data_IF_402562899504
#
_entry.id   IF_402562899504
#
_cell.length_a   1.000
_cell.length_b   1.000
_cell.length_c   1.000
_cell.angle_alpha   90.00
_cell.angle_beta   90.00
_cell.angle_gamma   90.00
#
_symmetry.space_group_name_H-M   'P 1'
#
loop_
_entity.id
_entity.type
_entity.pdbx_description
1 polymer ?
#
# COMPACT_ATOMS: atom_id res chain seq x y z
N UNK A 1 98.35 -16.23 -42.93
CA UNK A 1 98.31 -15.14 -43.63
C UNK A 1 97.17 -15.46 -44.29
N UNK A 2 96.41 -13.64 -44.20
CA UNK A 2 94.59 -13.34 -44.35
C UNK A 2 93.61 -13.79 -43.67
N UNK A 3 93.31 -13.26 -42.55
CA UNK A 3 92.44 -13.40 -41.84
C UNK A 3 91.05 -12.85 -42.75
N UNK A 4 89.73 -13.66 -42.88
CA UNK A 4 88.80 -12.66 -42.92
C UNK A 4 87.65 -13.04 -41.74
N UNK A 5 87.13 -11.30 -41.43
CA UNK A 5 86.04 -11.50 -39.86
C UNK A 5 84.78 -12.21 -40.77
N UNK A 6 84.35 -12.72 -39.65
CA UNK A 6 82.98 -13.60 -39.61
C UNK A 6 81.68 -12.01 -39.03
N UNK A 7 80.89 -11.76 -39.70
CA UNK A 7 80.14 -10.69 -39.27
C UNK A 7 78.69 -11.37 -38.84
N UNK A 8 78.40 -10.98 -37.20
CA UNK A 8 77.14 -11.46 -36.52
C UNK A 8 76.07 -10.78 -37.30
N UNK A 9 75.15 -11.05 -37.50
CA UNK A 9 74.09 -10.78 -37.63
C UNK A 9 73.06 -10.78 -36.25
N UNK A 10 72.90 -9.50 -35.47
CA UNK A 10 72.05 -9.48 -34.41
C UNK A 10 70.79 -9.33 -35.16
N UNK A 11 69.77 -10.21 -35.08
CA UNK A 11 68.43 -10.23 -35.21
C UNK A 11 67.38 -9.83 -33.71
N UNK A 12 67.10 -8.56 -33.99
CA UNK A 12 66.13 -8.04 -33.13
C UNK A 12 65.21 -8.18 -32.80
N UNK A 13 64.21 -9.33 -32.28
CA UNK A 13 62.98 -9.56 -32.07
C UNK A 13 62.14 -8.51 -31.06
N UNK A 14 61.38 -7.77 -31.82
CA UNK A 14 60.70 -6.33 -31.24
C UNK A 14 59.42 -7.56 -30.72
N UNK A 15 59.40 -7.63 -29.09
CA UNK A 15 58.35 -8.17 -28.67
C UNK A 15 56.94 -6.96 -28.16
N UNK A 16 55.80 -7.30 -29.31
CA UNK A 16 54.59 -6.17 -29.17
C UNK A 16 54.08 -6.38 -27.92
N UNK A 17 54.43 -6.12 -26.57
CA UNK A 17 53.61 -6.47 -25.36
C UNK A 17 52.42 -5.54 -25.52
N UNK A 18 51.22 -6.49 -25.84
CA UNK A 18 49.39 -5.64 -26.05
C UNK A 18 49.49 -5.43 -24.33
N UNK A 19 49.46 -4.09 -23.78
CA UNK A 19 49.23 -3.73 -22.85
C UNK A 19 47.18 -3.98 -22.68
N UNK A 20 47.10 -5.29 -22.21
CA UNK A 20 45.56 -5.48 -21.67
C UNK A 20 45.27 -4.76 -20.87
N UNK A 21 45.07 -3.75 -20.76
CA UNK A 21 44.49 -2.41 -19.82
C UNK A 21 42.79 -3.78 -19.07
N UNK A 22 43.00 -3.61 -17.66
CA UNK A 22 41.70 -3.93 -17.35
C UNK A 22 40.78 -3.18 -17.41
N UNK A 23 39.29 -4.02 -18.07
CA UNK A 23 38.60 -3.04 -18.22
C UNK A 23 38.32 -2.69 -16.94
N UNK A 24 38.25 -1.21 -16.19
CA UNK A 24 37.88 -1.02 -14.88
C UNK A 24 36.03 -1.35 -14.95
N UNK A 25 35.97 -2.29 -14.05
CA UNK A 25 34.92 -2.86 -13.43
C UNK A 25 34.16 -1.41 -12.99
N UNK A 26 33.05 -0.74 -13.84
CA UNK A 26 32.12 0.22 -13.35
C UNK A 26 31.24 -0.50 -12.14
N UNK A 27 31.62 0.35 -11.13
CA UNK A 27 30.88 0.18 -9.60
C UNK A 27 29.65 0.54 -10.15
N UNK A 28 28.59 -0.51 -9.58
CA UNK A 28 27.38 -0.52 -9.83
C UNK A 28 26.79 0.84 -9.21
N UNK A 29 25.87 1.49 -9.88
CA UNK A 29 25.32 2.48 -9.17
C UNK A 29 24.53 2.12 -7.86
N UNK A 30 24.37 2.08 -6.63
CA UNK A 30 23.70 1.98 -5.70
C UNK A 30 22.52 3.34 -5.51
N UNK A 31 21.20 2.31 -5.47
CA UNK A 31 20.42 3.02 -5.35
C UNK A 31 19.39 2.66 -3.75
N UNK A 32 19.52 3.19 -2.98
CA UNK A 32 18.66 2.93 -1.46
C UNK A 32 17.29 2.93 -1.33
N UNK A 33 16.89 1.81 -1.57
CA UNK A 33 15.29 2.00 -0.95
C UNK A 33 14.60 1.59 0.35
N UNK A 34 13.79 2.60 0.63
CA UNK A 34 13.58 2.48 2.13
C UNK A 34 12.20 1.90 2.15
N UNK A 35 11.67 0.89 2.79
CA UNK A 35 10.20 0.07 2.32
C UNK A 35 10.07 -0.12 4.21
N UNK A 36 8.59 -0.64 4.14
CA UNK A 36 7.81 -1.04 5.56
C UNK A 36 7.32 -2.18 5.14
N UNK A 37 7.86 -2.93 4.09
CA UNK A 37 7.62 -4.65 4.22
C UNK A 37 8.07 -5.65 4.80
N UNK A 38 7.01 -6.28 5.49
CA UNK A 38 7.64 -7.17 6.44
C UNK A 38 6.93 -8.78 5.92
N UNK A 39 7.82 -9.69 6.55
CA UNK A 39 7.08 -11.30 6.38
C UNK A 39 7.12 -11.93 4.56
N UNK A 40 6.37 -12.10 4.32
CA UNK A 40 6.30 -12.38 2.98
C UNK A 40 6.38 -11.54 1.92
N UNK A 41 5.81 -9.99 2.35
CA UNK A 41 5.66 -8.92 1.55
C UNK A 41 7.11 -8.64 1.70
N UNK A 42 8.00 -8.63 2.35
CA UNK A 42 9.41 -8.17 2.37
C UNK A 42 10.25 -9.20 1.62
N UNK A 43 10.49 -10.41 1.62
CA UNK A 43 10.47 -11.40 1.16
C UNK A 43 9.98 -11.11 -0.53
N UNK A 44 8.97 -10.70 -0.90
CA UNK A 44 8.48 -10.30 -2.29
C UNK A 44 9.59 -8.75 -2.08
N UNK A 45 9.70 -8.06 -1.71
CA UNK A 45 10.34 -6.53 -2.05
C UNK A 45 12.02 -6.94 -2.21
N UNK A 46 12.40 -7.75 -1.25
CA UNK A 46 13.87 -8.40 -1.31
C UNK A 46 14.23 -9.06 -3.35
N UNK A 47 13.27 -9.92 -3.17
CA UNK A 47 12.89 -10.64 -4.60
C UNK A 47 12.93 -9.90 -5.56
N UNK A 48 11.91 -8.76 -5.56
CA UNK A 48 12.09 -7.65 -6.91
C UNK A 48 13.48 -6.91 -7.05
N UNK A 49 14.02 -6.48 -6.06
CA UNK A 49 15.44 -6.17 -5.93
C UNK A 49 16.13 -7.00 -6.82
N UNK A 50 16.58 -8.37 -6.13
CA UNK A 50 17.21 -9.14 -6.60
C UNK A 50 16.91 -9.58 -8.38
N UNK A 51 16.01 -10.07 -8.35
CA UNK A 51 15.48 -10.09 -10.18
C UNK A 51 16.11 -8.88 -10.69
N UNK A 52 15.62 -7.91 -10.03
CA UNK A 52 16.36 -6.09 -10.93
C UNK A 52 17.77 -6.60 -11.14
N UNK A 53 18.72 -6.44 -10.02
CA UNK A 53 19.95 -6.65 -10.02
C UNK A 53 20.75 -7.60 -10.71
N UNK A 54 20.20 -9.01 -11.40
CA UNK A 54 20.60 -9.98 -11.81
C UNK A 54 20.15 -9.55 -13.28
N UNK A 55 19.03 -8.81 -13.42
CA UNK A 55 19.08 -8.72 -15.14
C UNK A 55 20.04 -7.07 -15.67
N UNK A 56 20.86 -6.84 -15.05
CA UNK A 56 21.87 -5.68 -15.56
C UNK A 56 22.45 -5.66 -14.90
N UNK A 57 23.44 -4.48 -15.09
CA UNK A 57 25.33 -4.54 -14.85
C UNK A 57 25.28 -2.90 -14.00
N UNK A 58 24.46 -2.09 -14.57
CA UNK A 58 24.70 -0.61 -14.55
C UNK A 58 24.49 -0.65 -12.69
N UNK A 59 23.02 -0.66 -12.13
CA UNK A 59 22.44 -0.45 -10.97
C UNK A 59 22.45 -1.53 -9.65
N UNK A 60 22.46 -1.05 -8.93
CA UNK A 60 22.04 -1.95 -7.64
C UNK A 60 20.81 -1.21 -6.89
N UNK A 61 19.93 -2.20 -6.79
CA UNK A 61 18.98 -1.50 -5.74
C UNK A 61 19.34 -2.32 -4.78
N UNK A 62 19.22 -1.45 -3.58
CA UNK A 62 19.80 -2.13 -1.61
C UNK A 62 18.33 -1.41 -1.10
N UNK A 63 17.10 -2.71 -1.31
CA UNK A 63 15.98 -2.61 -0.21
C UNK A 63 16.84 -2.39 1.47
N UNK A 64 15.77 -1.37 1.98
CA UNK A 64 16.59 -1.87 3.53
C UNK A 64 14.93 -0.83 4.11
N UNK A 65 14.47 -2.24 4.76
CA UNK A 65 13.33 -2.34 5.98
C UNK A 65 13.21 -1.12 7.15
N UNK A 66 12.16 -0.10 7.26
CA UNK A 66 12.18 0.86 7.80
C UNK A 66 11.49 0.72 9.22
N UNK A 67 11.28 -0.79 9.86
CA UNK A 67 9.87 -0.73 10.14
C UNK A 67 8.22 0.01 9.89
N UNK A 68 7.40 0.34 10.75
CA UNK A 68 6.09 0.58 9.85
C UNK A 68 6.32 1.39 9.44
N UNK A 69 5.23 2.00 8.48
CA UNK A 69 4.70 3.03 7.72
C UNK A 69 5.26 4.68 7.84
N UNK A 70 4.79 4.80 9.57
CA UNK A 70 4.95 5.80 10.28
C UNK A 70 6.23 6.15 10.95
N UNK A 71 7.15 4.66 11.26
CA UNK A 71 8.17 4.61 11.23
C UNK A 71 9.09 5.39 10.31
N UNK A 72 9.23 4.62 9.38
CA UNK A 72 9.98 5.02 8.16
C UNK A 72 9.63 6.27 7.65
N UNK A 73 8.60 6.98 7.78
CA UNK A 73 8.00 7.95 7.29
C UNK A 73 8.96 9.41 7.99
N UNK A 74 8.93 8.94 9.55
CA UNK A 74 9.63 9.84 10.65
C UNK A 74 11.02 9.85 10.37
N UNK A 75 11.51 8.26 10.19
CA UNK A 75 12.89 8.78 9.49
C UNK A 75 13.52 9.21 8.51
N UNK A 76 12.19 9.33 7.74
CA UNK A 76 12.56 9.52 6.21
C UNK A 76 12.63 11.07 6.49
N UNK A 77 11.93 11.92 7.18
CA UNK A 77 11.72 13.27 7.58
C UNK A 77 13.17 13.64 7.93
N UNK A 78 13.92 12.94 9.57
CA UNK A 78 14.93 13.11 9.72
C UNK A 78 15.89 13.17 8.91
N UNK A 79 16.44 12.06 7.80
CA UNK A 79 17.42 11.86 7.33
C UNK A 79 17.02 12.39 5.77
N UNK A 80 16.12 13.28 5.26
CA UNK A 80 16.21 14.66 4.78
C UNK A 80 16.75 15.71 5.22
N UNK A 81 16.49 15.95 6.31
CA UNK A 81 17.12 17.11 6.47
C UNK A 81 17.87 16.84 7.14
N UNK A 82 19.13 15.66 7.49
CA UNK A 82 20.72 15.57 7.41
C UNK A 82 21.00 15.28 6.33
N UNK A 83 20.68 15.64 5.08
CA UNK A 83 20.73 15.44 4.38
C UNK A 83 21.24 13.74 3.63
N UNK A 84 20.57 12.83 4.38
CA UNK A 84 20.97 11.23 4.39
C UNK A 84 19.88 10.51 3.64
N UNK A 85 18.75 11.27 2.79
CA UNK A 85 17.48 10.51 2.70
C UNK A 85 17.83 9.40 1.58
N UNK A 86 16.82 8.56 1.37
CA UNK A 86 17.04 7.11 0.48
C UNK A 86 16.68 8.06 -1.19
N UNK A 87 16.96 7.53 -2.09
CA UNK A 87 16.97 8.06 -3.42
C UNK A 87 15.46 7.49 -3.40
N UNK A 88 14.81 6.22 -3.22
CA UNK A 88 13.30 5.96 -3.09
C UNK A 88 12.79 5.84 -1.88
N UNK A 89 11.95 6.35 -1.35
CA UNK A 89 10.85 6.13 -0.07
C UNK A 89 9.51 5.64 -0.56
N UNK A 90 9.48 4.07 -0.22
CA UNK A 90 7.66 4.28 0.14
C UNK A 90 7.11 4.80 0.97
N UNK A 91 6.37 5.20 0.53
CA UNK A 91 4.98 6.06 1.33
C UNK A 91 4.03 5.46 1.88
N UNK A 92 3.01 5.51 2.71
CA UNK A 92 1.33 4.93 2.01
C UNK A 92 0.72 5.82 1.99
N UNK A 93 -0.65 5.76 1.44
CA UNK A 93 -1.69 6.54 1.00
C UNK A 93 -1.28 7.53 1.97
N UNK A 94 -1.83 7.28 3.33
CA UNK A 94 -1.88 9.14 4.16
C UNK A 94 -0.72 9.92 4.51
N UNK A 95 0.41 9.22 3.25
CA UNK A 95 1.25 10.73 3.54
C UNK A 95 1.65 11.22 2.05
N UNK A 96 0.45 11.06 1.44
CA UNK A 96 0.77 11.50 -0.45
C UNK A 96 0.43 12.67 0.11
N UNK A 97 -0.61 13.47 0.81
CA UNK A 97 -0.82 15.10 0.94
C UNK A 97 0.32 15.73 1.11
N UNK A 98 1.26 15.58 2.59
CA UNK A 98 2.02 15.69 3.24
C UNK A 98 3.24 15.78 2.15
N UNK A 99 4.02 14.72 1.48
CA UNK A 99 4.54 14.67 0.34
C UNK A 99 4.58 15.53 -0.84
N UNK A 100 2.85 15.77 -1.07
CA UNK A 100 3.20 16.66 -2.18
C UNK A 100 3.18 17.98 -1.58
N UNK A 101 3.09 18.17 -0.09
CA UNK A 101 3.20 19.84 0.52
C UNK A 101 4.94 20.07 0.74
N UNK A 102 5.68 18.75 0.73
CA UNK A 102 7.08 18.96 0.74
C UNK A 102 7.96 19.86 -0.01
N UNK A 103 7.65 20.64 -0.57
CA UNK A 103 8.75 21.52 -1.19
C UNK A 103 10.06 21.62 -1.69
N UNK A 104 10.53 21.07 -2.81
CA UNK A 104 11.88 20.64 -2.73
C UNK A 104 12.58 19.14 -2.53
N UNK A 105 11.65 18.38 -1.72
CA UNK A 105 12.24 17.36 -0.82
C UNK A 105 12.25 16.22 -2.25
N UNK A 106 11.06 16.17 -3.30
CA UNK A 106 10.96 15.13 -4.04
C UNK A 106 10.92 16.01 -5.84
N UNK A 107 11.50 14.40 -6.30
CA UNK A 107 11.11 14.82 -8.20
C UNK A 107 9.92 14.25 -8.41
N UNK A 108 8.91 14.47 -8.99
CA UNK A 108 7.91 14.02 -9.47
C UNK A 108 8.76 12.66 -10.23
N UNK A 109 7.96 11.30 -10.42
CA UNK A 109 8.21 10.58 -10.87
C UNK A 109 8.48 10.73 -12.97
N UNK A 110 7.28 11.35 -12.97
CA UNK A 110 7.53 11.89 -14.97
C UNK A 110 8.43 12.57 -14.79
N UNK A 111 8.96 13.25 -14.77
CA UNK A 111 10.56 14.06 -14.56
C UNK A 111 11.23 13.36 -14.44
N UNK A 112 11.27 11.87 -13.51
CA UNK A 112 13.01 11.17 -13.89
C UNK A 112 12.86 10.49 -14.54
N UNK A 113 11.47 9.88 -14.81
CA UNK A 113 11.62 8.68 -16.19
C UNK A 113 11.74 9.82 -17.41
N UNK A 114 10.97 10.66 -17.68
CA UNK A 114 11.54 11.96 -18.86
C UNK A 114 13.21 12.62 -18.92
N UNK A 115 13.83 12.50 -17.88
CA UNK A 115 14.97 12.20 -17.65
C UNK A 115 15.97 11.68 -18.03
N UNK A 116 15.66 10.58 -18.15
CA UNK A 116 16.18 9.18 -17.87
C UNK A 116 16.00 8.54 -19.75
N UNK A 117 15.36 9.14 -20.26
CA UNK A 117 14.57 8.89 -21.46
C UNK A 117 13.57 7.90 -21.55
N UNK A 118 13.43 7.44 -20.70
CA UNK A 118 11.77 6.38 -20.15
C UNK A 118 10.63 6.97 -20.66
N UNK A 119 9.65 6.14 -21.61
CA UNK A 119 8.37 6.76 -21.83
C UNK A 119 7.53 6.44 -20.68
N UNK A 120 6.81 7.07 -19.88
CA UNK A 120 6.25 6.84 -18.70
C UNK A 120 4.64 7.88 -19.33
N UNK A 121 3.73 6.44 -19.00
CA UNK A 121 2.43 6.45 -19.40
C UNK A 121 1.47 6.78 -18.21
N UNK A 122 0.71 8.01 -17.70
CA UNK A 122 -0.34 7.71 -16.51
C UNK A 122 -1.66 6.82 -17.32
N UNK A 123 -1.45 7.07 -18.24
CA UNK A 123 -3.12 6.59 -18.70
C UNK A 123 -2.81 4.80 -18.46
N UNK A 124 -1.74 4.07 -18.31
CA UNK A 124 -1.60 2.87 -18.20
C UNK A 124 -2.04 2.17 -16.62
N UNK A 125 -1.70 3.03 -16.03
CA UNK A 125 -2.25 2.59 -14.51
C UNK A 125 -3.72 2.52 -14.42
N UNK A 126 -4.26 1.63 -13.48
CA UNK A 126 -6.03 1.92 -12.94
C UNK A 126 -5.88 3.46 -12.52
N UNK A 127 -7.00 3.98 -12.93
CA UNK A 127 -7.60 5.20 -12.99
C UNK A 127 -7.77 5.47 -11.52
N UNK A 128 -8.04 4.69 -10.58
CA UNK A 128 -7.97 5.14 -8.89
C UNK A 128 -6.93 5.33 -8.28
N UNK A 129 -6.03 4.30 -8.95
CA UNK A 129 -4.87 4.39 -8.46
C UNK A 129 -4.21 5.32 -9.00
N UNK A 130 -3.72 5.68 -10.11
CA UNK A 130 -2.92 6.80 -10.44
C UNK A 130 -3.61 8.48 -10.13
N UNK A 131 -4.89 8.55 -9.91
CA UNK A 131 -5.55 9.75 -10.21
C UNK A 131 -5.38 9.84 -8.45
N UNK A 132 -4.76 9.09 -7.48
CA UNK A 132 -4.81 9.27 -6.25
C UNK A 132 -3.76 9.84 -6.27
N UNK A 133 -2.47 9.71 -6.96
CA UNK A 133 -1.10 9.92 -7.00
C UNK A 133 -0.64 11.31 -7.77
N UNK A 134 -1.57 11.30 -8.61
CA UNK A 134 -1.70 12.68 -9.81
C UNK A 134 -1.86 13.90 -8.82
N UNK A 135 -1.25 15.35 -9.23
CA UNK A 135 -1.09 16.75 -8.75
C UNK A 135 -2.42 17.59 -9.69
N UNK A 136 -3.36 18.42 -9.01
CA UNK A 136 -3.97 18.73 -10.19
C UNK A 136 -3.46 19.84 -11.78
N UNK A 137 -2.10 19.32 -11.73
CA UNK A 137 -1.92 19.74 -13.01
C UNK A 137 -1.66 18.69 -13.97
N UNK A 138 -1.64 17.69 -13.45
CA UNK A 138 -1.96 16.05 -14.00
C UNK A 138 -0.80 15.29 -14.18
N UNK A 139 0.31 15.90 -13.00
CA UNK A 139 1.45 15.32 -12.91
C UNK A 139 1.80 14.80 -12.16
N UNK A 140 1.84 12.90 -12.38
CA UNK A 140 1.88 12.18 -11.16
C UNK A 140 3.39 12.46 -10.53
N UNK A 141 3.15 12.10 -9.41
CA UNK A 141 4.28 12.23 -8.33
C UNK A 141 5.03 11.31 -7.68
N UNK A 142 4.37 10.15 -7.60
CA UNK A 142 5.12 9.19 -7.05
C UNK A 142 4.64 7.88 -8.01
N UNK A 143 5.57 6.59 -7.99
CA UNK A 143 5.27 5.55 -8.51
C UNK A 143 4.09 4.41 -7.97
N UNK A 144 2.87 4.59 -8.81
CA UNK A 144 2.40 3.46 -8.08
C UNK A 144 2.76 1.90 -7.80
N UNK A 145 2.68 1.73 -6.50
CA UNK A 145 3.63 0.56 -6.25
C UNK A 145 2.48 -0.91 -5.80
N UNK A 146 2.20 -0.57 -4.67
CA UNK A 146 1.64 -1.75 -3.46
C UNK A 146 0.37 -1.44 -3.12
N UNK A 147 -0.59 -0.94 -3.83
CA UNK A 147 -1.75 -0.64 -3.74
C UNK A 147 -2.54 -1.73 -3.47
N UNK A 148 -3.70 -1.36 -2.55
CA UNK A 148 -4.58 -2.61 -1.83
C UNK A 148 -5.92 -1.65 -1.50
N UNK A 149 -7.09 -2.60 -1.48
CA UNK A 149 -8.29 -1.90 -0.63
C UNK A 149 -8.31 -2.90 0.20
N UNK A 150 -9.27 -2.29 0.57
CA UNK A 150 -10.19 -3.01 2.11
C UNK A 150 -11.06 -4.67 1.65
N UNK A 151 -10.78 -5.48 1.98
CA UNK A 151 -11.68 -6.72 1.99
C UNK A 151 -12.28 -7.58 3.38
N UNK A 152 -12.85 -8.44 3.09
CA UNK A 152 -13.58 -9.19 4.35
C UNK A 152 -12.72 -10.52 4.05
N UNK A 153 -12.09 -10.95 4.91
CA UNK A 153 -11.13 -12.55 5.18
C UNK A 153 -12.13 -13.11 6.21
N UNK A 154 -12.44 -14.38 6.04
CA UNK A 154 -13.05 -15.62 6.61
C UNK A 154 -12.25 -16.99 6.65
N UNK A 155 -12.24 -17.51 8.01
CA UNK A 155 -11.69 -18.89 8.11
C UNK A 155 -12.83 -20.15 7.49
N UNK A 156 -13.03 -20.30 6.27
CA UNK A 156 -14.07 -21.52 6.18
C UNK A 156 -13.79 -22.78 6.80
N UNK A 157 -12.86 -22.86 7.92
CA UNK A 157 -13.26 -24.33 8.17
C UNK A 157 -14.16 -24.24 9.85
N UNK A 158 -13.28 -22.61 10.75
CA UNK A 158 -14.22 -22.50 11.68
C UNK A 158 -15.75 -21.97 11.15
N UNK A 159 -16.10 -21.16 10.12
CA UNK A 159 -17.45 -21.40 9.49
C UNK A 159 -18.28 -22.86 9.63
N UNK A 160 -17.35 -23.76 8.60
CA UNK A 160 -17.99 -25.11 9.07
C UNK A 160 -17.93 -25.78 10.40
N UNK A 161 -17.41 -25.45 11.24
CA UNK A 161 -17.71 -26.01 12.58
C UNK A 161 -18.81 -25.21 13.16
N UNK A 162 -18.57 -24.06 12.79
CA UNK A 162 -20.13 -22.57 13.43
C UNK A 162 -21.31 -23.27 12.71
N UNK A 163 -21.32 -24.38 11.67
CA UNK A 163 -22.97 -24.66 10.89
C UNK A 163 -23.51 -23.53 9.98
N UNK A 164 -22.16 -23.10 9.74
CA UNK A 164 -22.05 -21.85 8.53
C UNK A 164 -21.83 -22.40 7.36
N UNK A 165 -22.56 -22.03 6.31
CA UNK A 165 -22.17 -22.38 4.71
C UNK A 165 -20.37 -21.84 4.29
N UNK A 166 -19.71 -22.01 3.98
CA UNK A 166 -18.13 -21.90 4.09
C UNK A 166 -18.28 -21.00 2.50
N UNK A 167 -19.17 -21.22 1.72
CA UNK A 167 -18.91 -20.56 0.38
C UNK A 167 -19.89 -19.48 0.57
N UNK A 168 -21.15 -19.29 1.45
CA UNK A 168 -21.69 -17.71 1.68
C UNK A 168 -21.31 -17.09 2.81
N UNK A 169 -20.13 -16.24 2.61
CA UNK A 169 -19.03 -15.15 3.60
C UNK A 169 -20.70 -14.24 3.87
N UNK A 170 -20.47 -13.46 5.14
CA UNK A 170 -21.63 -12.85 5.00
C UNK A 170 -21.27 -11.12 4.42
N UNK A 171 -22.34 -10.99 3.52
CA UNK A 171 -22.00 -9.53 2.97
C UNK A 171 -22.45 -7.91 3.39
N UNK A 172 -23.44 -8.63 4.24
CA UNK A 172 -24.00 -7.54 5.11
C UNK A 172 -23.54 -6.83 6.91
N UNK A 173 -23.71 -6.02 7.10
CA UNK A 173 -23.14 -6.05 8.78
C UNK A 173 -24.02 -6.20 9.57
N UNK A 174 -25.18 -6.89 9.46
CA UNK A 174 -26.03 -7.68 10.31
C UNK A 174 -25.83 -9.29 10.48
N UNK A 175 -25.59 -9.75 8.95
CA UNK A 175 -24.98 -10.95 8.61
C UNK A 175 -23.78 -11.50 9.15
N UNK A 176 -23.01 -10.13 9.32
CA UNK A 176 -21.38 -10.51 9.92
C UNK A 176 -21.75 -10.35 11.58
N UNK A 177 -22.92 -9.81 12.51
CA UNK A 177 -23.21 -9.72 13.40
C UNK A 177 -23.72 -11.56 13.88
N UNK A 178 -24.33 -11.57 12.49
CA UNK A 178 -25.18 -13.00 13.57
C UNK A 178 -24.21 -14.23 12.94
N UNK A 179 -23.07 -14.02 11.86
CA UNK A 179 -22.21 -14.79 11.66
C UNK A 179 -21.29 -14.96 13.45
N UNK A 180 -20.93 -13.83 13.56
CA UNK A 180 -19.53 -13.53 14.70
C UNK A 180 -20.72 -14.25 15.90
N UNK A 181 -21.99 -14.38 15.95
CA UNK A 181 -22.71 -14.65 17.10
C UNK A 181 -22.45 -16.60 17.22
N UNK A 182 -22.95 -17.36 15.95
CA UNK A 182 -22.34 -18.12 15.86
C UNK A 182 -21.26 -19.30 16.03
N UNK A 183 -19.87 -18.32 15.55
CA UNK A 183 -18.47 -18.40 15.63
C UNK A 183 -18.48 -18.16 16.98
N UNK A 184 -18.63 -17.41 17.97
CA UNK A 184 -18.34 -17.39 19.28
C UNK A 184 -19.45 -18.52 20.28
N UNK A 185 -20.90 -18.63 19.64
CA UNK A 185 -21.08 -20.27 20.62
C UNK A 185 -20.42 -21.44 20.05
N UNK A 186 -20.13 -21.51 19.03
CA UNK A 186 -18.81 -22.87 18.52
C UNK A 186 -17.51 -22.61 19.11
N UNK A 187 -17.33 -21.43 20.17
CA UNK A 187 -16.18 -21.54 20.75
C UNK A 187 -15.10 -21.13 20.26
N UNK A 188 -15.23 -20.05 19.10
CA UNK A 188 -14.35 -18.64 19.16
C UNK A 188 -14.22 -17.63 20.04
N UNK A 189 -12.78 -17.29 19.99
CA UNK A 189 -12.64 -16.55 21.34
C UNK A 189 -12.72 -15.14 20.79
N UNK A 190 -12.09 -15.22 19.33
CA UNK A 190 -12.29 -13.76 18.36
C UNK A 190 -13.35 -14.07 17.34
N UNK A 191 -14.11 -14.44 17.01
CA UNK A 191 -14.97 -14.54 16.08
C UNK A 191 -14.76 -13.12 15.47
N UNK A 192 -14.83 -12.23 15.50
CA UNK A 192 -14.57 -10.93 14.30
C UNK A 192 -13.90 -9.83 14.71
N UNK A 193 -12.65 -9.75 14.20
CA UNK A 193 -11.69 -8.34 14.00
C UNK A 193 -11.54 -7.20 12.93
N UNK A 194 -10.42 -6.56 13.08
CA UNK A 194 -10.11 -5.54 11.82
C UNK A 194 -8.82 -5.02 11.91
N UNK A 195 -8.32 -5.12 10.93
CA UNK A 195 -6.66 -4.13 10.99
C UNK A 195 -7.03 -2.71 10.60
N UNK A 196 -6.36 -1.81 10.63
CA UNK A 196 -6.17 -0.14 10.20
C UNK A 196 -7.81 0.40 10.08
N UNK A 197 -7.92 0.11 11.58
CA UNK A 197 -9.20 0.71 11.76
C UNK A 197 -10.20 1.99 11.47
N UNK A 198 -9.33 2.92 11.14
CA UNK A 198 -9.34 4.20 10.67
C UNK A 198 -10.09 3.82 9.01
N UNK A 199 -8.99 3.53 8.51
CA UNK A 199 -8.86 3.12 6.94
C UNK A 199 -10.00 1.97 6.93
N UNK A 200 -10.58 1.15 7.23
CA UNK A 200 -11.36 0.02 6.86
C UNK A 200 -13.05 0.65 7.83
N UNK A 201 -12.89 1.11 8.94
CA UNK A 201 -14.30 1.24 9.47
C UNK A 201 -14.68 2.54 9.11
N UNK A 202 -13.64 2.97 8.53
CA UNK A 202 -14.53 4.76 8.66
C UNK A 202 -13.92 5.25 6.68
N UNK A 203 -12.65 5.51 6.66
CA UNK A 203 -12.79 5.85 4.97
C UNK A 203 -13.56 4.75 3.77
N UNK A 204 -13.26 3.46 4.07
CA UNK A 204 -13.77 2.28 3.34
C UNK A 204 -15.01 2.43 3.28
N UNK A 205 -15.45 2.42 4.90
CA UNK A 205 -17.01 2.24 4.99
C UNK A 205 -17.35 3.91 4.27
N UNK A 206 -17.08 4.82 3.97
CA UNK A 206 -17.61 5.74 4.05
C UNK A 206 -17.76 5.95 2.07
N UNK A 207 -17.02 5.61 1.70
CA UNK A 207 -16.83 4.93 0.47
C UNK A 207 -17.34 4.10 -0.11
N UNK A 208 -17.91 3.08 0.47
CA UNK A 208 -18.39 1.90 0.21
C UNK A 208 -20.19 2.65 0.37
N UNK A 209 -20.39 3.24 1.12
CA UNK A 209 -21.71 3.82 1.52
C UNK A 209 -21.79 4.74 0.34
N UNK A 210 -21.17 5.51 -0.27
CA UNK A 210 -21.55 6.71 -1.02
C UNK A 210 -21.37 7.95 -0.04
N UNK A 211 -21.07 7.84 0.97
CA UNK A 211 -21.00 9.21 1.90
C UNK A 211 -20.01 9.97 2.05
N UNK A 212 -19.89 11.46 2.51
CA UNK A 212 -18.67 11.98 2.76
C UNK A 212 -17.84 11.39 3.96
N UNK A 213 -16.63 11.63 3.98
CA UNK A 213 -15.61 11.32 4.63
C UNK A 213 -15.05 12.66 5.22
N UNK A 214 -14.57 13.55 3.88
CA UNK A 214 -14.35 14.83 4.33
C UNK A 214 -15.03 16.02 3.21
N UNK A 215 -14.97 17.09 3.85
CA UNK A 215 -15.83 17.76 2.78
C UNK A 215 -14.41 18.60 1.43
N UNK A 216 -14.89 19.01 0.77
CA UNK A 216 -14.73 19.06 -0.43
C UNK A 216 -13.64 18.21 -1.66
N UNK A 217 -14.52 17.25 -1.75
CA UNK A 217 -14.43 15.85 -2.15
C UNK A 217 -13.40 14.84 -1.49
N UNK A 218 -13.08 14.77 -0.15
CA UNK A 218 -12.06 14.09 0.62
C UNK A 218 -10.98 14.70 0.75
N UNK A 219 -10.20 16.14 0.25
CA UNK A 219 -9.73 16.81 0.47
C UNK A 219 -8.93 17.06 -0.87
N UNK A 220 -9.55 16.63 -2.05
CA UNK A 220 -8.90 16.56 -3.55
C UNK A 220 -9.21 18.26 -3.84
N UNK A 221 -10.11 19.06 -3.33
CA UNK A 221 -10.66 20.54 -3.77
C UNK A 221 -9.74 21.22 -3.12
N UNK A 222 -9.02 20.73 -1.73
CA UNK A 222 -8.19 22.25 -1.57
C UNK A 222 -8.25 21.67 0.11
N UNK A 223 -7.41 22.95 0.45
CA UNK A 223 -6.40 22.84 1.90
C UNK A 223 -7.95 23.12 3.09
N UNK A 224 -8.44 23.70 2.49
CA UNK A 224 -9.61 24.18 3.64
C UNK A 224 -10.80 23.06 3.39
N UNK A 225 -10.11 22.12 3.38
CA UNK A 225 -10.90 20.31 4.13
C UNK A 225 -11.54 20.78 5.27
N UNK A 226 -12.46 19.96 5.24
CA UNK A 226 -12.92 19.06 6.92
C UNK A 226 -13.59 17.98 6.64
N UNK A 227 -13.25 17.15 7.85
CA UNK A 227 -13.73 16.11 8.18
C UNK A 227 -14.96 16.03 8.65
N UNK A 228 -15.92 14.64 8.19
CA UNK A 228 -17.03 15.24 7.94
C UNK A 228 -18.11 13.73 8.78
N UNK A 229 -16.87 12.71 9.05
CA UNK A 229 -17.18 11.43 9.61
C UNK A 229 -18.15 10.99 10.94
N UNK A 230 -18.93 12.20 11.43
CA UNK A 230 -19.41 12.11 12.56
C UNK A 230 -21.09 11.77 12.35
N UNK A 231 -21.83 11.53 10.89
CA UNK A 231 -23.00 11.78 10.60
C UNK A 231 -23.53 10.42 11.68
N UNK A 232 -24.89 10.24 10.79
CA UNK A 232 -25.91 9.16 11.83
C UNK A 232 -25.51 7.87 11.31
N UNK A 233 -25.35 7.75 10.05
CA UNK A 233 -24.52 6.65 9.40
C UNK A 233 -23.34 5.87 10.02
N UNK A 234 -22.30 7.09 10.49
CA UNK A 234 -20.99 6.55 10.97
C UNK A 234 -21.42 5.88 12.57
N UNK A 235 -22.28 6.76 13.18
CA UNK A 235 -22.62 6.65 14.31
C UNK A 235 -22.85 4.84 14.35
N UNK A 236 -24.15 5.00 13.56
CA UNK A 236 -24.89 3.85 13.73
C UNK A 236 -23.79 2.52 13.21
N UNK A 237 -22.92 3.23 13.07
CA UNK A 237 -22.08 1.81 11.92
C UNK A 237 -20.58 1.66 13.47
N UNK A 238 -20.40 2.99 14.10
CA UNK A 238 -19.62 2.54 15.28
C UNK A 238 -20.40 2.02 16.45
N UNK A 239 -21.48 2.57 16.53
CA UNK A 239 -22.57 1.61 17.60
C UNK A 239 -22.79 0.07 17.43
N UNK A 240 -22.83 -0.19 16.37
CA UNK A 240 -23.35 -1.70 15.93
C UNK A 240 -21.44 -2.33 16.02
N UNK A 241 -20.73 -1.68 15.84
CA UNK A 241 -19.11 -2.38 16.46
C UNK A 241 -18.73 -2.62 17.96
N UNK A 242 -19.40 -1.35 18.49
CA UNK A 242 -19.27 -1.05 19.93
C UNK A 242 -19.84 -2.26 20.82
N UNK A 243 -21.36 -2.34 20.25
CA UNK A 243 -22.23 -3.62 20.86
C UNK A 243 -21.54 -5.15 20.89
N UNK A 244 -21.20 -4.80 19.17
CA UNK A 244 -20.63 -6.19 18.66
C UNK A 244 -19.49 -6.49 19.93
N UNK A 245 -18.40 -5.49 20.32
CA UNK A 245 -17.22 -5.84 21.30
C UNK A 245 -18.05 -5.93 22.53
N UNK A 246 -19.21 -5.05 23.23
CA UNK A 246 -19.98 -5.49 24.72
C UNK A 246 -19.91 -7.40 24.70
N UNK A 247 -20.89 -7.58 23.57
CA UNK A 247 -21.36 -8.84 23.26
C UNK A 247 -19.46 -9.77 23.14
N UNK A 248 -18.54 -9.52 23.08
CA UNK A 248 -17.45 -10.21 22.53
C UNK A 248 -17.76 -11.24 21.22
N UNK A 249 -18.40 -10.46 20.21
CA UNK A 249 -18.15 -10.92 18.83
C UNK A 249 -17.14 -9.97 18.11
N UNK A 250 -16.78 -9.25 18.12
CA UNK A 250 -15.96 -8.17 17.88
C UNK A 250 -14.43 -7.84 18.91
N UNK A 251 -13.54 -8.27 18.39
CA UNK A 251 -12.44 -8.02 19.26
C UNK A 251 -11.32 -6.81 18.50
N UNK A 252 -11.18 -6.52 19.08
CA UNK A 252 -10.28 -5.22 18.90
C UNK A 252 -8.62 -5.77 19.33
N UNK A 253 -7.66 -5.77 18.61
CA UNK A 253 -6.27 -5.87 18.66
C UNK A 253 -5.09 -5.15 18.19
N UNK A 254 -5.40 -3.64 18.30
CA UNK A 254 -4.87 -2.79 17.82
C UNK A 254 -4.67 -2.15 17.03
N UNK A 255 -3.67 -1.12 16.76
CA UNK A 255 -3.57 -0.07 15.84
C UNK A 255 -2.88 -0.52 14.27
N UNK A 256 -3.04 -0.48 13.37
CA UNK A 256 -2.60 -0.50 12.26
C UNK A 256 -2.75 -2.18 11.94
N UNK A 257 -1.89 -2.35 11.61
CA UNK A 257 -1.42 -4.29 11.40
C UNK A 257 -1.78 -4.72 12.57
N UNK A 258 -2.06 -4.76 13.17
CA UNK A 258 -1.97 -5.75 15.00
C UNK A 258 -2.63 -7.23 14.94
N UNK A 259 -4.17 -6.59 13.92
CA UNK A 259 -4.84 -7.93 13.97
C UNK A 259 -4.35 -8.92 12.90
N UNK A 260 -3.64 -8.30 12.15
CA UNK A 260 -3.40 -9.63 10.64
C UNK A 260 -3.15 -10.78 11.17
N UNK A 261 -1.71 -10.69 12.27
CA UNK A 261 -1.45 -12.21 12.84
C UNK A 261 -2.40 -13.24 13.89
N UNK A 262 -3.15 -12.60 14.50
CA UNK A 262 -4.62 -12.83 14.63
C UNK A 262 -5.28 -13.70 14.32
N UNK A 263 -5.39 -13.48 12.68
CA UNK A 263 -6.56 -13.75 11.64
C UNK A 263 -5.61 -15.09 10.98
N UNK A 264 -4.05 -14.83 10.73
CA UNK A 264 -3.36 -16.24 9.95
C UNK A 264 -2.93 -17.02 10.67
N UNK A 265 -3.02 -16.75 11.80
CA UNK A 265 -2.87 -18.33 12.94
C UNK A 265 -4.15 -18.39 12.97
N UNK A 266 -5.61 -18.14 12.52
CA UNK A 266 -6.97 -18.93 13.08
C UNK A 266 -7.23 -18.41 14.72
N UNK A 267 -6.58 -17.53 15.16
CA UNK A 267 -7.28 -17.26 16.15
C UNK A 267 -8.53 -16.23 16.36
N UNK A 268 -8.44 -15.06 15.18
CA UNK A 268 -9.53 -14.71 15.20
C UNK A 268 -10.48 -15.56 13.19
N UNK A 269 -11.62 -15.76 12.95
CA UNK A 269 -12.46 -16.53 12.61
C UNK A 269 -12.96 -15.60 10.76
N UNK A 270 -12.56 -14.12 11.39
CA UNK A 270 -13.47 -13.34 10.70
C UNK A 270 -12.35 -11.99 10.65
N UNK A 271 -11.98 -11.13 9.65
CA UNK A 271 -11.63 -10.10 9.57
C UNK A 271 -11.74 -8.73 8.15
N UNK A 272 -11.82 -7.78 8.44
CA UNK A 272 -11.81 -6.43 7.34
C UNK A 272 -10.36 -6.19 7.77
N UNK A 273 -9.65 -6.49 6.41
CA UNK A 273 -8.68 -5.77 6.32
C UNK A 273 -7.80 -5.05 5.00
N UNK A 274 -6.80 -5.30 4.44
CA UNK A 274 -5.86 -5.07 3.40
C UNK A 274 -6.10 -6.41 2.64
N UNK A 275 -6.46 -6.50 1.32
CA UNK A 275 -6.13 -7.32 0.27
C UNK A 275 -5.12 -7.87 0.06
N UNK A 276 -3.53 -6.81 0.51
CA UNK A 276 -2.31 -7.55 0.47
C UNK A 276 -2.19 -8.53 1.88
N UNK A 277 -3.21 -8.31 2.75
CA UNK A 277 -3.13 -9.53 3.43
C UNK A 277 -2.80 -11.07 3.12
N UNK A 278 -3.33 -10.83 2.06
CA UNK A 278 -3.08 -12.71 1.12
C UNK A 278 -2.15 -13.48 1.00
N UNK A 279 -0.61 -12.58 0.83
CA UNK A 279 0.58 -12.95 0.86
C UNK A 279 0.95 -13.32 2.09
N UNK A 280 0.61 -13.08 3.48
CA UNK A 280 0.65 -13.68 4.66
C UNK A 280 0.31 -15.04 5.01
N UNK A 281 -1.16 -14.83 4.97
CA UNK A 281 -2.52 -15.68 4.83
C UNK A 281 -2.05 -16.59 4.29
N UNK A 282 -1.79 -16.51 3.36
CA UNK A 282 -0.93 -17.68 2.02
C UNK A 282 0.18 -18.78 2.75
N UNK A 283 0.75 -18.18 2.97
CA UNK A 283 2.30 -18.61 3.74
C UNK A 283 2.13 -18.81 5.45
N UNK A 284 1.10 -18.45 6.00
CA UNK A 284 0.87 -19.06 7.50
C UNK A 284 -0.12 -19.81 7.65
N UNK A 285 -1.36 -19.68 7.12
CA UNK A 285 -2.54 -19.95 7.68
C UNK A 285 -2.34 -21.44 7.18
N UNK A 286 -2.92 -22.26 8.28
CA UNK A 286 -3.74 -23.96 8.60
C UNK A 286 -4.79 -23.85 8.18
N UNK A 287 -5.43 -23.51 7.55
CA UNK A 287 -6.69 -23.38 7.60
C UNK A 287 -7.36 -23.49 6.06
N UNK A 288 -8.72 -23.70 5.54
CA UNK A 288 -9.06 -23.16 4.24
C UNK A 288 -9.42 -21.44 4.55
N UNK A 289 -9.28 -20.62 3.83
CA UNK A 289 -9.69 -19.45 4.00
C UNK A 289 -10.61 -18.96 2.55
N UNK A 290 -11.22 -17.76 3.16
CA UNK A 290 -12.19 -17.30 1.72
C UNK A 290 -11.91 -15.81 1.59
N UNK A 291 -11.99 -14.56 0.89
CA UNK A 291 -11.61 -13.94 0.70
C UNK A 291 -13.30 -13.12 0.01
N UNK A 292 -14.43 -11.97 0.56
CA UNK A 292 -15.37 -11.57 0.73
C UNK A 292 -15.19 -10.18 0.13
N UNK A 293 -16.14 -9.44 -0.66
CA UNK A 293 -16.62 -8.31 0.00
C UNK A 293 -16.48 -7.24 0.99
N UNK A 294 -16.08 -6.45 1.34
CA UNK A 294 -16.35 -5.43 2.51
C UNK A 294 -18.12 -5.61 2.95
N UNK A 295 -18.24 -5.73 4.11
CA UNK A 295 -19.52 -5.29 4.37
C UNK A 295 -20.31 -4.45 4.31
N UNK A 296 -21.60 -4.37 3.94
CA UNK A 296 -22.41 -3.02 3.84
C UNK A 296 -23.37 -3.28 4.61
N UNK A 297 -24.72 -1.80 4.13
CA UNK A 297 -25.68 -1.62 4.96
C UNK A 297 -26.70 -1.68 3.91
N UNK A 298 -27.62 -2.60 3.53
CA UNK A 298 -28.52 -2.70 2.91
C UNK A 298 -29.34 -2.02 2.27
N UNK A 299 -30.08 -1.29 3.49
CA UNK A 299 -30.85 -0.09 3.55
C UNK A 299 -30.08 1.04 3.45
N UNK A 300 -28.95 1.32 3.03
CA UNK A 300 -28.18 2.43 2.68
C UNK A 300 -28.20 2.91 1.15
N UNK A 301 -29.40 3.86 0.70
CA UNK A 301 -29.18 4.13 -0.63
C UNK A 301 -27.89 4.18 -1.04
N UNK A 302 -27.40 3.88 -2.79
CA UNK A 302 -26.36 3.67 -3.37
C UNK A 302 -25.03 2.76 -2.81
N UNK A 303 -25.41 2.14 -1.95
CA UNK A 303 -24.50 1.03 -1.08
C UNK A 303 -24.87 0.00 -1.83
N UNK A 304 -23.60 -1.16 -2.02
CA UNK A 304 -22.24 -0.73 -2.11
C UNK A 304 -22.23 -0.09 -3.28
N UNK A 305 -20.70 1.38 -2.88
CA UNK A 305 -20.23 2.13 -4.04
C UNK A 305 -19.06 1.42 -4.89
N UNK A 306 -18.06 2.14 -4.23
CA UNK A 306 -16.46 1.62 -4.45
C UNK A 306 -15.69 1.57 -3.32
N UNK A 307 -14.15 1.01 -3.01
CA UNK A 307 -13.70 1.08 -1.71
C UNK A 307 -12.75 2.04 -2.59
N UNK A 308 -11.52 2.49 -1.16
CA UNK A 308 -10.65 3.39 -1.73
C UNK A 308 -9.21 2.32 -1.44
N UNK A 309 -8.47 2.93 -2.29
CA UNK A 309 -6.93 2.42 -2.17
C UNK A 309 -6.61 3.13 -0.80
N UNK A 310 -5.52 1.69 -0.26
CA UNK A 310 -4.71 1.75 0.38
C UNK A 310 -2.74 1.14 -0.10
N UNK A 311 -2.61 1.08 0.71
CA UNK A 311 -0.87 0.52 0.43
C UNK A 311 -0.28 1.55 0.25
N UNK A 312 0.92 1.57 -0.81
CA UNK A 312 1.57 2.73 -0.92
C UNK A 312 2.22 3.12 -2.22
N UNK A 313 3.09 3.83 -2.32
CA UNK A 313 3.79 4.40 -3.75
C UNK A 313 4.90 4.65 -3.48
N UNK A 314 5.93 4.42 -4.36
CA UNK A 314 7.06 4.77 -4.67
C UNK A 314 7.46 6.51 -4.85
N UNK A 315 8.33 7.36 -3.45
CA UNK A 315 8.77 8.24 -3.68
C UNK A 315 10.37 8.80 -4.26
N UNK A 316 10.97 9.49 -5.36
CA UNK A 316 11.80 9.80 -5.18
C UNK A 316 12.29 11.03 -4.73
N UNK A 317 13.30 11.19 -3.88
CA UNK A 317 13.65 11.60 -2.97
C UNK A 317 15.02 12.52 -4.03
N UNK A 318 14.73 14.07 -3.52
CA UNK A 318 15.52 14.64 -4.31
C UNK A 318 16.96 14.89 -3.81
N UNK A 319 18.04 15.81 -4.51
CA UNK A 319 19.47 15.79 -3.68
C UNK A 319 20.82 14.52 -4.25
N UNK A 320 19.86 13.87 -5.31
CA UNK A 320 20.57 12.47 -5.95
C UNK A 320 21.14 12.98 -7.28
N UNK A 321 22.35 12.30 -7.24
CA UNK A 321 23.03 12.83 -8.86
C UNK A 321 22.08 12.20 -9.79
N UNK A 322 23.01 12.36 -10.67
CA UNK A 322 21.87 12.32 -12.55
C UNK A 322 22.01 10.50 -12.65
N UNK A 323 23.14 10.00 -12.12
CA UNK A 323 23.51 8.82 -12.36
C UNK A 323 22.40 8.11 -11.88
N UNK A 324 22.06 7.96 -10.39
CA UNK A 324 21.18 7.57 -9.41
C UNK A 324 19.82 7.90 -9.56
N UNK A 325 19.56 8.97 -10.19
CA UNK A 325 18.11 9.30 -11.17
C UNK A 325 17.77 7.76 -12.19
N UNK A 326 18.82 7.81 -13.27
CA UNK A 326 19.02 6.48 -13.99
C UNK A 326 18.93 5.42 -13.68
N UNK A 327 19.26 5.39 -12.74
CA UNK A 327 18.69 4.20 -11.72
C UNK A 327 17.77 3.66 -10.90
N UNK A 328 16.91 5.00 -10.96
CA UNK A 328 15.25 4.59 -10.52
C UNK A 328 14.98 4.85 -11.63
N UNK A 329 14.85 4.98 -12.48
CA UNK A 329 13.83 5.09 -13.77
C UNK A 329 14.25 3.30 -14.34
N UNK A 330 15.27 3.09 -14.44
CA UNK A 330 15.66 1.92 -15.12
C UNK A 330 14.72 1.00 -14.02
N UNK A 331 14.68 0.97 -12.51
CA UNK A 331 13.85 -0.01 -11.35
C UNK A 331 12.66 0.29 -12.14
N UNK A 332 12.05 1.76 -12.21
CA UNK A 332 10.26 1.47 -11.84
C UNK A 332 9.86 0.85 -13.57
N UNK A 333 10.63 1.36 -14.13
CA UNK A 333 10.63 0.63 -16.05
C UNK A 333 10.53 -1.01 -15.29
N UNK A 334 11.34 -1.80 -14.93
CA UNK A 334 11.36 -3.03 -14.56
C UNK A 334 10.09 -3.27 -13.88
N UNK A 335 9.60 -2.46 -12.73
CA UNK A 335 8.39 -2.94 -11.80
C UNK A 335 7.07 -2.81 -12.72
N UNK A 336 7.08 -1.73 -13.86
CA UNK A 336 5.90 -1.59 -14.61
C UNK A 336 5.93 -2.53 -15.53
N UNK A 337 7.14 -3.41 -16.05
CA UNK A 337 6.51 -4.63 -17.01
C UNK A 337 5.27 -5.37 -16.39
N UNK A 338 4.43 -5.42 -17.33
CA UNK A 338 2.86 -6.30 -17.29
C UNK A 338 3.54 -7.68 -16.84
N UNK A 339 4.49 -8.55 -16.57
CA UNK A 339 4.60 -9.73 -16.63
C UNK A 339 5.07 -9.73 -14.56
N UNK A 340 6.08 -8.47 -14.46
CA UNK A 340 6.58 -8.53 -13.11
C UNK A 340 5.13 -7.47 -12.21
N UNK A 341 4.16 -6.84 -12.92
CA UNK A 341 3.20 -6.57 -12.10
C UNK A 341 2.01 -7.70 -11.99
N UNK A 342 1.49 -8.58 -12.79
CA UNK A 342 0.75 -9.75 -12.79
C UNK A 342 1.45 -10.29 -11.61
N UNK A 343 2.97 -10.71 -11.18
CA UNK A 343 3.32 -11.62 -10.15
C UNK A 343 3.15 -11.14 -8.99
N UNK A 344 3.67 -10.11 -8.87
CA UNK A 344 3.87 -9.26 -7.79
C UNK A 344 1.89 -9.44 -7.48
N UNK A 345 1.36 -8.76 -7.84
CA UNK A 345 -0.45 -9.04 -7.75
C UNK A 345 -0.91 -10.74 -7.49
N UNK A 346 -0.33 -11.75 -8.10
CA UNK A 346 -0.47 -13.03 -8.00
C UNK A 346 -0.03 -13.45 -6.32
N UNK A 347 0.86 -12.98 -6.38
CA UNK A 347 1.82 -13.11 -5.17
C UNK A 347 1.56 -12.53 -3.47
N UNK A 348 1.04 -11.28 -3.83
CA UNK A 348 0.84 -10.53 -2.55
C UNK A 348 -1.04 -10.43 -2.26
N UNK A 349 -1.60 -10.40 -3.20
CA UNK A 349 -2.76 -9.89 -3.29
C UNK A 349 -2.81 -8.23 -3.35
N UNK A 350 -1.91 -7.20 -3.37
CA UNK A 350 -2.18 -5.73 -4.31
C UNK A 350 -2.77 -5.83 -5.44
N UNK A 351 -3.53 -4.78 -5.68
CA UNK A 351 -4.14 -4.56 -6.83
C UNK A 351 -2.83 -5.22 -7.88
N UNK A 352 -3.44 -5.34 -9.18
CA UNK A 352 -2.64 -5.08 -10.34
C UNK A 352 -3.02 -3.56 -10.83
N UNK A 353 -1.39 -2.88 -10.46
CA UNK A 353 -1.95 -1.42 -10.18
C UNK A 353 -1.47 -0.98 -12.37
N UNK A 354 -1.35 -1.55 -13.12
CA UNK A 354 -1.73 -1.26 -14.49
C UNK A 354 -3.03 -2.38 -15.03
N UNK A 355 -3.61 -1.53 -16.14
CA UNK A 355 -4.12 -2.65 -16.63
C UNK A 355 -3.27 -3.71 -17.41
N UNK A 356 -2.36 -3.79 -17.94
CA UNK A 356 -1.90 -4.97 -18.59
C UNK A 356 -1.63 -5.67 -17.93
N UNK A 357 -1.19 -5.22 -16.81
CA UNK A 357 -0.89 -6.35 -15.36
C UNK A 357 -2.08 -7.41 -14.75
N UNK A 358 -3.43 -6.72 -15.03
CA UNK A 358 -4.65 -7.26 -14.86
C UNK A 358 -5.01 -7.96 -16.21
N UNK A 359 -5.07 -7.92 -17.31
CA UNK A 359 -5.37 -8.59 -18.18
C UNK A 359 -4.31 -9.88 -18.47
N UNK A 360 -2.73 -9.31 -18.08
CA UNK A 360 -2.34 -10.83 -17.97
C UNK A 360 -2.61 -11.81 -16.77
N UNK A 361 -3.23 -11.02 -15.88
CA UNK A 361 -3.23 -11.93 -14.47
C UNK A 361 -5.10 -13.14 -14.97
N UNK A 362 -5.97 -12.05 -15.51
CA UNK A 362 -7.32 -12.58 -16.02
C UNK A 362 -7.11 -13.66 -17.37
N UNK A 363 -5.78 -13.33 -18.33
CA UNK A 363 -5.83 -14.62 -19.31
C UNK A 363 -5.26 -15.88 -18.77
N UNK A 364 -4.38 -15.58 -17.37
CA UNK A 364 -3.76 -16.63 -16.86
C UNK A 364 -4.66 -17.66 -16.00
N UNK A 365 -5.83 -17.31 -15.97
CA UNK A 365 -6.61 -17.89 -15.38
C UNK A 365 -6.24 -18.45 -14.19
N UNK A 366 -5.61 -17.10 -13.22
CA UNK A 366 -5.14 -17.13 -11.71
C UNK A 366 -6.63 -17.06 -11.17
N UNK A 367 -7.91 -16.36 -11.33
CA UNK A 367 -8.60 -15.74 -10.58
C UNK A 367 -9.24 -17.17 -10.22
N UNK A 368 -9.68 -18.19 -11.42
CA UNK A 368 -10.29 -19.09 -11.37
C UNK A 368 -9.93 -20.01 -10.26
N UNK A 369 -8.23 -20.54 -10.89
CA UNK A 369 -7.86 -21.39 -9.49
C UNK A 369 -7.91 -20.78 -8.69
N UNK A 370 -7.41 -19.47 -7.68
CA UNK A 370 -7.75 -18.83 -6.67
C UNK A 370 -8.88 -18.28 -5.97
N UNK A 371 -10.42 -18.49 -5.86
CA UNK A 371 -11.31 -17.30 -5.88
C UNK A 371 -11.23 -16.72 -4.87
N UNK A 372 -12.30 -15.48 -5.02
CA UNK A 372 -11.95 -14.41 -3.92
C UNK A 372 -10.95 -13.12 -4.37
N UNK A 373 -9.60 -13.66 -5.28
CA UNK A 373 -8.18 -12.97 -5.19
C UNK A 373 -8.77 -11.61 -6.37
N UNK A 374 -10.02 -11.82 -6.78
CA UNK A 374 -10.21 -10.42 -7.99
C UNK A 374 -11.30 -9.82 -6.87
N UNK A 375 -11.65 -10.33 -6.10
CA UNK A 375 -13.06 -9.63 -4.88
C UNK A 375 -12.02 -7.73 -5.32
N UNK A 376 -10.84 -7.66 -4.56
CA UNK A 376 -10.26 -6.11 -4.76
C UNK A 376 -10.47 -5.69 -5.50
N UNK A 377 -10.12 -6.29 -6.94
CA UNK A 377 -10.01 -5.50 -8.50
C UNK A 377 -11.93 -5.01 -8.58
N UNK A 378 -12.37 -6.10 -8.26
CA UNK A 378 -13.99 -5.79 -8.65
C UNK A 378 -14.69 -4.61 -7.29
N UNK A 379 -14.05 -4.55 -6.68
CA UNK A 379 -14.75 -3.09 -5.45
C UNK A 379 -13.69 -1.85 -6.16
N UNK A 380 -12.66 -1.98 -6.73
CA UNK A 380 -12.49 -0.73 -7.14
C UNK A 380 -12.34 -0.58 -8.56
N UNK A 381 -13.02 -1.22 -9.71
CA UNK A 381 -13.41 -0.71 -10.67
C UNK A 381 -15.03 -0.49 -10.96
N UNK A 382 -15.97 -0.71 -9.42
CA UNK A 382 -17.43 -0.16 -9.79
C UNK A 382 -17.32 1.78 -9.76
N UNK A 383 -18.07 2.02 -10.46
CA UNK A 383 -18.40 3.57 -10.63
C UNK A 383 -18.24 4.66 -9.18
N UNK A 384 -16.68 5.17 -9.61
CA UNK A 384 -16.18 5.87 -8.72
C UNK A 384 -17.24 7.36 -8.63
N UNK A 385 -17.25 8.17 -7.17
CA UNK A 385 -17.83 9.24 -6.81
C UNK A 385 -17.17 10.82 -6.48
N UNK A 386 -17.11 11.77 -6.59
CA UNK A 386 -16.94 12.57 -5.34
C UNK A 386 -16.59 12.08 -4.43
N UNK A 387 -17.56 11.27 -3.85
CA UNK A 387 -17.44 10.54 -2.13
C UNK A 387 -16.62 9.16 -2.06
N UNK A 388 -16.45 8.82 -3.25
CA UNK A 388 -15.71 7.37 -2.96
C UNK A 388 -13.95 7.58 -4.30
N UNK A 389 -13.84 8.15 -4.12
CA UNK A 389 -12.22 8.44 -5.20
C UNK A 389 -11.32 8.50 -4.14
N UNK A 390 -11.38 7.82 -2.57
CA UNK A 390 -10.18 7.82 -1.86
C UNK A 390 -10.19 9.31 -0.88
N UNK A 391 -9.45 9.39 0.15
CA UNK A 391 -9.39 10.42 0.70
C UNK A 391 -7.60 11.26 0.85
N UNK A 392 -7.43 12.19 0.50
CA UNK A 392 -6.00 12.76 0.50
C UNK A 392 -6.37 14.09 1.52
N UNK A 393 -5.30 13.86 2.92
CA UNK A 393 -6.01 15.07 3.80
C UNK A 393 -3.99 15.30 3.89
N UNK A 394 -4.00 16.19 4.28
CA UNK A 394 -2.70 16.60 5.20
C UNK A 394 -2.83 16.36 6.80
N UNK A 395 -1.70 16.39 7.39
CA UNK A 395 -1.36 15.42 8.47
C UNK A 395 -1.79 14.27 9.10
N UNK A 396 -2.47 13.33 8.07
CA UNK A 396 -3.66 11.93 7.46
C UNK A 396 -3.00 11.20 8.62
N UNK A 397 -1.54 11.16 8.53
CA UNK A 397 -1.43 9.87 9.31
C UNK A 397 -1.18 10.28 11.38
N UNK A 398 -1.56 11.51 11.22
CA UNK A 398 -1.53 11.61 12.93
C UNK A 398 -3.39 12.04 12.88
N UNK A 399 -4.09 12.21 12.51
CA UNK A 399 -5.72 12.27 12.02
C UNK A 399 -5.95 11.06 12.67
N UNK A 400 -5.26 9.64 11.62
CA UNK A 400 -6.02 8.27 11.95
C UNK A 400 -5.11 8.11 13.50
N UNK A 401 -4.58 8.36 13.69
CA UNK A 401 -3.88 8.32 15.39
C UNK A 401 -4.78 8.85 16.07
N UNK A 402 -5.36 10.17 16.18
CA UNK A 402 -6.63 10.31 16.73
C UNK A 402 -7.85 9.89 16.55
N UNK A 403 -8.05 9.00 15.47
CA UNK A 403 -9.28 8.23 15.09
C UNK A 403 -8.93 6.84 15.92
N UNK A 404 -7.73 6.37 15.84
CA UNK A 404 -7.43 5.43 16.83
C UNK A 404 -7.92 5.87 18.18
N UNK A 405 -7.22 6.79 19.00
CA UNK A 405 -7.62 6.80 20.15
C UNK A 405 -8.93 7.34 20.23
N UNK A 406 -9.85 7.58 20.24
CA UNK A 406 -11.20 8.30 19.87
C UNK A 406 -12.24 6.58 20.22
N UNK A 407 -11.18 5.72 18.81
CA UNK A 407 -12.24 4.88 18.90
C UNK A 407 -11.75 3.82 20.12
N UNK A 408 -10.97 3.59 20.31
CA UNK A 408 -10.10 2.41 21.64
C UNK A 408 -11.17 3.04 22.83
N UNK A 409 -11.66 4.26 22.91
CA UNK A 409 -12.07 4.49 24.16
C UNK A 409 -13.73 4.15 24.04
N UNK A 410 -13.59 4.19 23.14
CA UNK A 410 -15.67 3.79 22.58
C UNK A 410 -15.67 2.44 22.50
N UNK A 411 -14.69 0.83 21.46
CA UNK A 411 -14.32 0.14 22.44
C UNK A 411 -13.96 -0.52 24.00
N UNK A 412 -13.87 0.19 24.55
CA UNK A 412 -13.43 0.11 26.35
C UNK A 412 -14.74 0.14 26.89
N UNK A 413 -15.70 0.70 26.19
CA UNK A 413 -16.46 1.56 26.83
C UNK A 413 -16.82 2.67 27.88
N UNK A 414 -15.88 3.73 27.43
CA UNK A 414 -15.43 4.84 28.24
C UNK A 414 -15.78 6.05 27.39
N UNK A 415 -16.37 5.81 26.01
CA UNK A 415 -16.80 6.76 25.60
C UNK A 415 -17.99 6.25 24.69
N UNK A 416 -19.36 6.97 24.24
CA UNK A 416 -20.06 6.58 23.83
C UNK A 416 -19.53 7.08 22.21
N UNK A 417 -20.25 5.89 21.13
CA UNK A 417 -19.81 6.42 19.79
C UNK A 417 -19.92 7.51 19.31
N UNK A 418 -20.78 8.05 19.09
CA UNK A 418 -20.90 9.72 19.11
C UNK A 418 -20.28 10.34 19.56
N UNK A 419 -19.87 10.50 21.06
CA UNK A 419 -19.00 11.72 21.33
C UNK A 419 -17.28 11.09 20.82
N UNK A 420 -17.39 9.87 20.65
CA UNK A 420 -16.13 9.64 20.20
C UNK A 420 -15.76 9.68 18.78
N UNK A 421 -16.52 10.06 18.10
CA UNK A 421 -16.96 10.46 16.58
C UNK A 421 -16.10 11.95 16.31
N UNK A 422 -17.30 13.00 17.19
CA UNK A 422 -17.61 14.62 17.39
C UNK A 422 -15.76 14.39 17.81
N UNK A 423 -15.40 14.07 18.76
CA UNK A 423 -13.61 14.10 19.28
C UNK A 423 -13.03 14.18 18.53
N UNK A 424 -12.40 12.66 17.52
CA UNK A 424 -11.84 12.54 16.37
C UNK A 424 -12.19 13.40 15.25
N UNK A 425 -13.03 14.10 14.85
CA UNK A 425 -13.48 14.84 13.86
C UNK A 425 -13.03 16.26 14.47
N UNK A 426 -13.26 16.88 15.71
CA UNK A 426 -12.85 17.83 16.07
C UNK A 426 -11.08 18.05 16.16
N UNK A 427 -10.91 17.35 16.67
CA UNK A 427 -9.31 17.28 16.65
C UNK A 427 -8.50 16.96 15.54
N UNK A 428 -9.05 16.43 14.49
CA UNK A 428 -8.46 15.98 13.65
C UNK A 428 -8.42 17.01 12.57
N UNK A 429 -9.53 18.02 12.64
CA UNK A 429 -10.03 19.31 12.11
C UNK A 429 -8.78 20.76 12.56
N UNK A 430 -8.24 20.41 13.47
CA UNK A 430 -7.21 21.59 14.18
C UNK A 430 -5.84 21.04 13.82
N UNK A 431 -5.86 19.74 13.37
CA UNK A 431 -4.81 19.37 12.25
C UNK A 431 -4.58 19.49 11.06
N UNK A 432 -5.80 19.62 10.14
CA UNK A 432 -5.97 19.79 9.25
C UNK A 432 -5.70 21.61 8.75
N UNK A 433 -6.24 22.12 9.80
CA UNK A 433 -6.18 23.72 10.05
C UNK A 433 -4.83 24.16 10.21
N UNK A 434 -4.24 23.37 10.84
CA UNK A 434 -2.54 23.72 10.92
C UNK A 434 -1.80 23.17 9.75
N UNK A 435 -2.25 22.52 9.25
CA UNK A 435 -1.47 21.90 7.22
C UNK A 435 -1.95 22.91 6.68
N UNK A 436 -3.65 23.40 6.61
CA UNK A 436 -3.70 24.33 5.96
C UNK A 436 -2.54 25.74 6.10
N UNK A 437 -2.36 25.94 7.29
CA UNK A 437 -1.97 27.39 7.63
C UNK A 437 -0.40 27.22 7.47
N UNK A 438 0.27 25.79 7.32
CA UNK A 438 1.71 25.82 7.24
C UNK A 438 1.74 25.73 5.32
N UNK A 439 0.69 25.35 4.51
CA UNK A 439 1.01 25.35 3.50
C UNK A 439 0.43 26.24 2.51
N UNK A 440 -0.82 27.50 2.96
CA UNK A 440 -1.27 28.33 1.89
C UNK A 440 -0.25 29.06 0.78
N UNK A 441 -0.30 29.32 -0.22
CA UNK A 441 0.38 29.75 -1.07
C UNK A 441 1.17 31.03 -0.63
#
# INVERSE_FOLDING_TARGET
MKHLPTSLLATSAVALAALIAPAAASAQTEIQWWHSMGGALGDWVNDLAKDFNASQKDYKIVPTYKGSYDESMAGAIAAFRAGNAPNILQVFEVGTATMMASKGAIVPVGQVMQQAGVKFDNAAYVPAVAGYYTAPNGQMLSFPFNSSTTVFHYNKDAFKAAGLDPEKPPTSWPEVAAAAAKLKASGSKCPFTTSWVSWTQLESFSAWHNVEYATKNNGFGGLDTRLAFNTPLHVRHIENLANMAKQGLFVYKGRGNSADSSYFSGECAMMTGSSGLYANVKKSAKFNFGISTLPYYPDVPGAPQNTVIGGASLWVMSGKKPAEYKGVAAFFQYLAQAQVASDSHKRTGYLPVTKAAYELTEKSGFYKQNPGTDVAVQQMIRKTTDKSRGVRLGNFAQIRTVIDEELEQVWAGKKPPKEGLDAAVKRGNELLERFQKANKP
#
